data_IF_366250303043
#
_entry.id   IF_366250303043
#
_cell.length_a   1.000
_cell.length_b   1.000
_cell.length_c   1.000
_cell.angle_alpha   90.00
_cell.angle_beta   90.00
_cell.angle_gamma   90.00
#
_symmetry.space_group_name_H-M   'P 1'
#
loop_
_entity.id
_entity.type
_entity.pdbx_description
1 polymer ?
#
# COMPACT_ATOMS: atom_id res chain seq x y z
N UNK A 1 -6.94 -5.33 4.59
CA UNK A 1 -6.80 -5.86 3.35
C UNK A 1 -6.16 -5.69 2.25
N UNK A 2 -6.06 -6.78 1.27
CA UNK A 2 -5.22 -6.66 0.69
C UNK A 2 -6.89 -7.22 -0.96
N UNK A 3 -6.55 -6.75 -1.89
CA UNK A 3 -7.43 -6.84 -2.65
C UNK A 3 -6.89 -7.34 -4.32
N UNK A 4 -7.21 -7.98 -4.85
CA UNK A 4 -6.79 -8.19 -6.09
C UNK A 4 -8.58 -8.23 -7.18
N UNK A 5 -8.98 -7.02 -6.99
CA UNK A 5 -9.65 -6.43 -7.89
C UNK A 5 -9.46 -7.21 -9.38
N UNK A 6 -9.68 -8.29 -9.90
CA UNK A 6 -8.97 -8.46 -11.13
C UNK A 6 -10.15 -7.42 -12.42
N UNK A 7 -11.51 -7.27 -11.82
CA UNK A 7 -12.31 -6.41 -12.41
C UNK A 7 -12.36 -4.78 -12.62
N UNK A 8 -12.11 -4.83 -13.95
CA UNK A 8 -12.08 -2.81 -13.85
C UNK A 8 -13.17 -2.19 -13.22
N UNK A 9 -13.24 -1.21 -12.51
CA UNK A 9 -14.08 0.25 -11.72
C UNK A 9 -15.30 -0.45 -12.21
N UNK A 10 -16.03 -0.66 -13.40
CA UNK A 10 -17.45 -0.91 -13.88
C UNK A 10 -17.84 -1.86 -13.99
N UNK A 11 -17.45 -3.04 -13.03
CA UNK A 11 -17.65 -4.23 -12.97
C UNK A 11 -17.39 -4.52 -11.00
N UNK A 12 -16.84 -3.61 -10.32
CA UNK A 12 -16.62 -3.84 -9.22
C UNK A 12 -17.96 -3.24 -7.97
N UNK A 13 -18.23 -3.73 -7.25
CA UNK A 13 -19.21 -3.40 -6.04
C UNK A 13 -18.75 -2.41 -5.37
N UNK A 14 -19.26 -1.19 -5.28
CA UNK A 14 -19.05 -0.29 -4.16
C UNK A 14 -18.94 -0.39 -3.21
N UNK A 15 -19.65 -1.28 -2.69
CA UNK A 15 -19.59 -2.13 -1.08
C UNK A 15 -17.90 -2.47 -1.00
N UNK A 16 -17.70 -3.16 -1.64
CA UNK A 16 -16.06 -3.70 -2.04
C UNK A 16 -14.72 -2.46 -1.35
N UNK A 17 -14.96 -1.33 -2.27
CA UNK A 17 -14.49 0.04 -2.49
C UNK A 17 -14.74 0.38 -0.60
N UNK A 18 -15.74 0.78 -0.28
CA UNK A 18 -16.00 1.46 0.49
C UNK A 18 -15.66 -0.03 2.10
N UNK A 19 -15.40 -1.05 2.16
CA UNK A 19 -15.29 -1.42 3.14
C UNK A 19 -13.95 -1.57 3.01
N UNK A 20 -13.06 -1.35 1.67
CA UNK A 20 -11.65 -1.28 1.62
C UNK A 20 -11.10 -0.41 2.62
N UNK A 21 -11.97 1.34 2.31
CA UNK A 21 -11.60 2.50 2.62
C UNK A 21 -12.19 2.36 3.99
N UNK A 22 -13.08 1.62 4.19
CA UNK A 22 -13.27 2.07 6.21
C UNK A 22 -12.25 0.96 7.04
N UNK A 23 -11.49 0.01 6.01
CA UNK A 23 -10.49 -1.09 7.46
C UNK A 23 -8.84 -0.44 7.04
N UNK A 24 -8.84 0.33 5.75
CA UNK A 24 -7.32 1.15 5.48
C UNK A 24 -7.15 1.87 6.34
N UNK A 25 -7.85 2.75 4.84
CA UNK A 25 -8.22 4.63 5.62
C UNK A 25 -8.70 4.73 6.93
N UNK A 26 -9.62 4.30 7.06
CA UNK A 26 -10.82 5.03 8.45
C UNK A 26 -10.22 4.39 9.74
N UNK A 27 -9.90 2.87 9.30
CA UNK A 27 -8.91 2.31 10.70
C UNK A 27 -7.88 3.24 10.88
N UNK A 28 -6.88 3.50 9.97
CA UNK A 28 -5.53 4.57 10.36
C UNK A 28 -6.37 5.67 10.69
N UNK A 29 -6.99 6.52 10.40
CA UNK A 29 -7.46 7.56 10.68
C UNK A 29 -7.88 7.66 12.19
N UNK A 30 -8.72 7.08 12.72
CA UNK A 30 -9.05 6.39 14.12
C UNK A 30 -8.24 6.17 14.86
N UNK A 31 -7.55 4.91 14.65
CA UNK A 31 -6.34 4.94 14.99
C UNK A 31 -5.67 6.00 15.53
N UNK A 32 -5.06 7.40 14.50
CA UNK A 32 -3.63 8.28 14.59
C UNK A 32 -4.28 9.04 15.41
N UNK A 33 -6.23 9.26 15.25
CA UNK A 33 -6.83 10.36 15.86
C UNK A 33 -6.59 10.42 17.48
N UNK A 34 -7.59 9.12 18.18
CA UNK A 34 -6.72 9.00 19.13
C UNK A 34 -5.81 8.86 19.68
N UNK A 35 -4.54 8.45 18.87
CA UNK A 35 -3.27 8.16 19.97
C UNK A 35 -2.16 8.93 19.87
N UNK A 36 -2.46 10.09 18.83
CA UNK A 36 -1.85 11.11 18.67
C UNK A 36 -0.97 11.84 19.64
N UNK A 37 -2.34 12.38 20.82
CA UNK A 37 -2.07 13.14 21.85
C UNK A 37 -0.49 12.63 23.22
N UNK A 38 -1.00 11.47 23.00
CA UNK A 38 0.00 10.58 23.63
C UNK A 38 1.39 10.33 22.65
N UNK A 39 1.45 10.36 21.86
CA UNK A 39 2.51 9.84 20.96
C UNK A 39 3.15 12.12 21.05
N UNK A 40 2.85 12.35 20.87
CA UNK A 40 3.37 13.82 21.16
C UNK A 40 3.44 14.26 21.94
N UNK A 41 3.27 13.76 23.33
CA UNK A 41 3.77 13.60 24.51
C UNK A 41 5.16 13.54 24.53
N UNK A 42 5.41 12.17 24.29
CA UNK A 42 6.34 11.31 24.04
C UNK A 42 7.61 11.01 22.51
N UNK A 43 7.31 12.55 21.89
CA UNK A 43 7.88 13.09 20.81
C UNK A 43 7.88 11.31 20.13
N UNK A 44 6.91 10.90 20.07
CA UNK A 44 7.11 9.81 19.62
C UNK A 44 6.93 9.27 18.00
N UNK A 45 6.59 8.17 17.31
CA UNK A 45 6.40 7.60 15.95
C UNK A 45 5.39 7.20 15.28
N UNK A 46 4.82 7.73 14.64
CA UNK A 46 3.84 7.02 13.81
C UNK A 46 4.62 6.38 12.16
N UNK A 47 4.15 4.98 12.19
CA UNK A 47 4.09 4.01 11.12
C UNK A 47 3.00 3.71 10.07
N UNK A 48 2.53 4.49 9.00
CA UNK A 48 1.97 4.09 7.85
C UNK A 48 2.50 2.89 7.25
N UNK A 49 1.97 1.75 7.36
CA UNK A 49 2.35 0.62 6.34
C UNK A 49 1.31 0.64 5.32
N UNK A 50 1.95 1.34 4.53
CA UNK A 50 1.24 1.35 2.95
C UNK A 50 1.60 0.71 1.91
N UNK A 51 1.87 1.13 0.94
CA UNK A 51 2.14 -0.05 -0.03
C UNK A 51 2.75 1.25 -1.32
N UNK A 52 3.90 0.14 -2.32
CA UNK A 52 4.12 0.54 -3.42
C UNK A 52 3.05 1.14 -4.46
N UNK A 53 1.86 0.87 -3.82
CA UNK A 53 0.45 1.14 -5.06
C UNK A 53 0.16 2.84 -4.03
N UNK A 54 0.51 2.88 -3.11
CA UNK A 54 0.66 4.42 -2.66
C UNK A 54 1.29 5.64 -3.15
N UNK A 55 1.64 5.22 -3.83
CA UNK A 55 2.97 5.95 -4.89
C UNK A 55 2.64 5.73 -6.67
N UNK A 56 2.58 4.93 -6.79
CA UNK A 56 2.56 4.42 -8.43
C UNK A 56 1.00 2.69 -8.09
N UNK A 57 -0.03 3.41 -8.61
CA UNK A 57 -1.04 2.54 -9.18
C UNK A 57 -0.91 1.23 -9.76
N UNK A 58 -1.80 -0.24 -10.14
CA UNK A 58 -1.64 -0.81 -10.92
C UNK A 58 -2.44 -1.18 -11.17
N UNK A 59 -3.13 -1.35 -12.38
CA UNK A 59 -4.61 -1.71 -12.98
C UNK A 59 -5.05 -2.83 -12.19
N UNK A 60 -6.72 -3.00 -12.27
CA UNK A 60 -7.48 -3.94 -11.31
C UNK A 60 -7.11 -4.01 -9.84
N UNK A 61 -6.61 -2.52 -9.42
CA UNK A 61 -6.20 -2.65 -7.69
C UNK A 61 -6.56 -1.28 -7.35
N UNK A 62 -7.49 -0.55 -7.93
CA UNK A 62 -8.42 0.62 -7.91
C UNK A 62 -8.68 1.06 -6.19
N UNK A 63 -9.58 -0.15 -5.79
CA UNK A 63 -10.18 0.41 -3.82
C UNK A 63 -8.77 0.32 -3.11
N UNK A 64 -7.37 -0.83 -3.39
CA UNK A 64 -6.41 -0.61 -2.78
C UNK A 64 -5.81 -0.03 -2.69
N UNK A 65 -5.22 0.74 -4.21
CA UNK A 65 -4.61 1.78 -4.53
C UNK A 65 -4.82 2.71 -3.68
N UNK A 66 -6.44 3.39 -4.17
CA UNK A 66 -7.39 4.66 -3.53
C UNK A 66 -6.92 4.48 -1.96
N UNK A 67 -7.06 3.18 -1.94
CA UNK A 67 -6.87 3.78 0.15
C UNK A 67 -5.66 3.80 0.27
N UNK A 68 -4.93 3.07 0.11
CA UNK A 68 -3.04 3.66 0.70
C UNK A 68 -2.76 4.89 0.00
N UNK A 69 -3.24 5.42 -1.09
CA UNK A 69 -2.65 6.67 -1.53
C UNK A 69 -3.41 7.55 -0.32
N UNK A 70 -4.84 7.67 0.44
CA UNK A 70 -5.39 8.42 1.17
C UNK A 70 -4.45 8.30 2.20
N UNK A 71 -4.11 7.08 2.61
CA UNK A 71 -3.29 7.13 4.01
C UNK A 71 -2.16 7.56 3.98
N UNK A 72 -1.20 7.56 3.07
CA UNK A 72 -0.46 8.35 2.64
C UNK A 72 -0.26 9.79 2.64
N UNK A 73 -1.36 10.65 1.95
CA UNK A 73 -1.63 11.85 2.30
C UNK A 73 -2.15 12.12 3.49
N UNK A 74 -3.24 11.55 4.39
CA UNK A 74 -3.27 11.85 4.97
C UNK A 74 -2.03 11.57 6.47
N UNK A 75 -1.04 10.79 6.50
CA UNK A 75 0.09 10.57 7.09
C UNK A 75 1.11 12.15 6.89
N UNK A 76 1.06 11.83 5.48
CA UNK A 76 1.61 13.17 5.09
C UNK A 76 1.47 14.88 5.42
N UNK A 77 0.46 15.36 5.72
CA UNK A 77 -0.71 16.24 6.35
C UNK A 77 -0.36 15.97 8.04
N UNK A 78 -0.29 14.80 8.74
CA UNK A 78 -0.23 14.92 9.88
C UNK A 78 1.67 15.40 10.48
N UNK A 79 2.01 14.66 9.29
CA UNK A 79 3.73 15.31 9.34
C UNK A 79 4.16 16.34 9.40
N UNK A 80 3.53 17.26 8.60
CA UNK A 80 3.61 18.62 8.64
C UNK A 80 3.63 19.64 9.46
N UNK A 81 1.97 19.20 10.26
CA UNK A 81 1.06 19.81 10.71
C UNK A 81 1.75 19.99 12.03
N UNK A 82 2.69 18.56 12.62
CA UNK A 82 3.66 18.42 13.89
C UNK A 82 5.26 18.77 14.01
N UNK A 83 5.03 18.90 12.26
CA UNK A 83 6.13 19.36 12.10
C UNK A 83 7.93 19.53 12.98
N UNK A 84 7.49 20.50 14.09
CA UNK A 84 8.21 21.32 14.97
C UNK A 84 7.59 20.64 16.60
N UNK A 85 7.00 19.97 16.36
CA UNK A 85 6.27 19.14 17.70
C UNK A 85 7.02 17.91 18.26
N UNK A 86 8.24 17.24 17.05
CA UNK A 86 9.05 16.52 17.31
C UNK A 86 8.41 15.02 17.03
N UNK A 87 7.18 15.21 16.41
CA UNK A 87 6.88 13.78 16.02
C UNK A 87 7.24 13.30 14.44
N UNK A 88 7.44 11.99 14.77
CA UNK A 88 7.96 11.64 13.76
C UNK A 88 6.94 10.48 12.71
N UNK A 89 7.04 10.73 11.58
CA UNK A 89 5.91 9.92 10.44
C UNK A 89 6.81 9.45 9.08
N UNK A 90 6.65 7.92 9.30
CA UNK A 90 7.33 6.83 8.20
C UNK A 90 6.45 6.53 7.37
N UNK A 91 6.00 6.91 6.19
CA UNK A 91 5.18 6.12 5.12
C UNK A 91 6.59 5.07 4.61
N UNK A 92 5.95 3.48 4.96
CA UNK A 92 6.87 2.49 4.49
C UNK A 92 5.98 1.45 3.41
N UNK A 93 6.56 1.57 2.41
CA UNK A 93 6.49 0.16 1.72
C UNK A 93 6.38 -0.53 1.40
N UNK A 94 6.31 -1.93 2.13
CA UNK A 94 6.60 -3.18 1.75
C UNK A 94 6.29 -3.78 0.30
N UNK A 95 7.64 -4.42 -0.37
CA UNK A 95 7.33 -5.07 -1.42
C UNK A 95 6.66 -6.58 -0.63
N UNK A 96 6.18 -7.35 -1.99
CA UNK A 96 5.69 -8.40 -1.93
C UNK A 96 6.77 -9.23 -0.57
N UNK A 97 5.62 -9.85 0.59
CA UNK A 97 5.70 -9.99 1.71
C UNK A 97 5.10 -11.24 1.63
N UNK A 98 5.92 -12.79 2.55
CA UNK A 98 4.80 -13.59 2.90
C UNK A 98 4.34 -13.22 3.84
N UNK A 99 3.29 -12.93 4.02
CA UNK A 99 2.12 -13.45 4.30
C UNK A 99 0.30 -13.81 3.72
N UNK A 100 -0.47 -14.42 5.03
CA UNK A 100 -1.67 -14.83 4.79
C UNK A 100 -2.34 -13.63 3.76
N UNK A 101 -2.02 -12.32 3.73
CA UNK A 101 -3.03 -11.21 3.52
C UNK A 101 -3.76 -11.62 1.66
N UNK A 102 -2.67 -12.43 1.23
CA UNK A 102 -3.30 -12.78 0.07
C UNK A 102 -4.47 -13.62 -0.53
N UNK A 103 -4.57 -14.91 0.83
CA UNK A 103 -5.14 -15.47 0.85
C UNK A 103 -6.68 -14.82 0.93
N UNK A 104 -6.48 -14.19 1.77
CA UNK A 104 -7.93 -12.92 2.47
C UNK A 104 -7.91 -11.87 1.71
N UNK A 105 -7.40 -11.93 0.47
CA UNK A 105 -7.69 -11.06 -0.32
C UNK A 105 -9.34 -11.08 -0.64
N UNK A 106 -10.07 -9.93 -1.09
CA UNK A 106 -11.26 -10.35 -1.65
C UNK A 106 -11.27 -9.79 -3.27
N UNK A 107 -11.68 -10.59 -3.59
CA UNK A 107 -12.37 -10.46 -5.46
C UNK A 107 -13.92 -9.25 -5.74
N UNK A 108 -14.07 -9.24 -6.57
CA UNK A 108 -14.71 -7.82 -7.29
C UNK A 108 -16.37 -7.88 -6.68
N UNK A 109 -16.21 -9.57 -5.96
CA UNK A 109 -17.84 -9.81 -5.47
C UNK A 109 -17.71 -9.60 -4.26
N UNK A 110 -16.31 -9.37 -3.75
CA UNK A 110 -16.71 -9.38 -2.03
C UNK A 110 -15.93 -10.65 -1.64
N UNK A 111 -15.79 -12.12 -2.33
CA UNK A 111 -15.02 -13.21 -1.69
C UNK A 111 -14.01 -13.11 -1.51
N UNK A 112 -13.39 -13.79 -0.78
CA UNK A 112 -12.01 -14.27 -0.67
C UNK A 112 -11.74 -14.93 -1.71
N UNK A 113 -10.40 -14.39 -2.16
CA UNK A 113 -9.48 -14.53 -3.48
C UNK A 113 -8.71 -16.63 -3.32
N UNK A 114 -8.64 -16.97 -1.59
CA UNK A 114 -8.39 -18.11 -1.34
C UNK A 114 -6.73 -18.42 -1.76
N UNK A 115 -6.29 -18.13 -2.95
CA UNK A 115 -5.23 -18.47 -3.29
C UNK A 115 -4.15 -17.38 -4.03
N UNK A 116 -2.75 -17.68 -3.89
CA UNK A 116 -1.56 -16.97 -4.04
C UNK A 116 -0.88 -17.21 -5.61
N UNK A 117 -1.07 -16.26 -6.15
CA UNK A 117 0.07 -16.78 -7.48
C UNK A 117 1.70 -16.52 -7.53
N UNK A 118 1.70 -16.12 -6.44
CA UNK A 118 3.49 -15.82 -6.60
C UNK A 118 3.94 -17.08 -5.47
N UNK A 119 5.00 -17.37 -6.14
CA UNK A 119 6.16 -18.48 -5.31
C UNK A 119 6.35 -17.68 -4.13
N UNK A 120 5.68 -18.33 -2.99
CA UNK A 120 6.46 -17.94 -1.35
C UNK A 120 7.54 -17.93 -1.26
N UNK A 121 8.66 -18.50 -1.82
CA UNK A 121 10.18 -18.24 -1.44
C UNK A 121 10.99 -17.41 -2.53
N UNK A 122 10.25 -16.41 -3.09
CA UNK A 122 10.40 -15.43 -3.63
C UNK A 122 10.23 -13.95 -2.92
N UNK A 123 9.68 -13.97 -1.74
CA UNK A 123 8.87 -13.09 -0.73
C UNK A 123 10.05 -12.44 0.10
N UNK A 124 9.55 -11.48 0.29
CA UNK A 124 10.59 -11.28 1.38
C UNK A 124 9.74 -11.41 3.11
N UNK A 125 10.27 -12.25 3.96
CA UNK A 125 9.64 -12.79 5.45
C UNK A 125 9.74 -11.59 6.08
N UNK A 126 7.88 -11.69 6.84
CA UNK A 126 7.45 -10.53 7.93
C UNK A 126 8.68 -10.43 8.99
N UNK A 127 9.67 -10.85 9.28
CA UNK A 127 10.76 -11.05 10.32
C UNK A 127 11.70 -9.68 9.72
N UNK A 128 11.60 -10.02 8.24
CA UNK A 128 12.68 -9.09 7.72
C UNK A 128 12.37 -7.66 7.45
N UNK A 129 11.15 -7.83 7.32
CA UNK A 129 10.49 -6.53 6.38
C UNK A 129 10.24 -6.01 7.95
N UNK A 130 9.62 -6.38 9.18
CA UNK A 130 9.76 -5.53 10.40
C UNK A 130 11.84 -5.05 10.82
N UNK A 131 12.25 -5.85 10.44
CA UNK A 131 13.86 -5.29 11.06
C UNK A 131 14.10 -4.56 9.93
N UNK A 132 13.93 -4.10 8.90
CA UNK A 132 13.87 -3.22 8.34
C UNK A 132 13.23 -1.88 8.50
N UNK A 133 11.88 -1.93 9.21
CA UNK A 133 10.94 -0.81 9.48
C UNK A 133 11.77 -0.29 10.96
N UNK A 134 11.66 -1.07 11.93
CA UNK A 134 12.90 -0.46 12.93
C UNK A 134 13.77 -0.20 12.62
N UNK A 135 14.46 -0.44 11.79
CA UNK A 135 15.84 0.50 10.97
C UNK A 135 15.48 1.70 10.51
N UNK A 136 14.26 1.83 10.05
CA UNK A 136 14.37 2.72 9.28
C UNK A 136 13.19 4.26 10.44
N UNK A 137 12.99 3.56 11.53
CA UNK A 137 12.27 4.15 12.35
C UNK A 137 13.11 4.61 13.26
N UNK A 138 14.18 3.89 13.77
CA UNK A 138 15.93 4.18 14.52
C UNK A 138 16.41 5.68 13.49
N UNK A 139 16.40 5.77 12.25
CA UNK A 139 16.69 6.78 11.23
C UNK A 139 16.00 7.91 11.00
N UNK A 140 15.10 7.83 11.75
CA UNK A 140 13.83 9.08 11.53
C UNK A 140 13.30 9.12 10.00
N UNK A 141 13.55 8.11 8.62
CA UNK A 141 13.39 8.14 7.63
C UNK A 141 11.74 8.57 7.77
N UNK A 142 11.35 9.60 6.62
CA UNK A 142 10.07 9.74 6.11
C UNK A 142 9.11 8.98 5.26
N UNK A 143 10.01 8.83 4.29
CA UNK A 143 9.79 7.68 3.26
C UNK A 143 10.59 6.52 3.12
N UNK A 144 9.84 5.00 2.99
CA UNK A 144 10.86 3.91 2.57
C UNK A 144 10.49 2.78 2.11
N UNK A 145 10.60 2.28 0.82
CA UNK A 145 9.81 1.58 -0.42
C UNK A 145 11.39 0.86 -0.13
N UNK A 146 10.70 -0.55 0.08
CA UNK A 146 11.83 -1.52 0.48
C UNK A 146 12.79 -2.18 -0.39
N UNK A 147 11.86 -2.73 -1.96
CA UNK A 147 12.17 -3.24 -2.92
C UNK A 147 13.00 -2.53 -3.90
N UNK A 148 14.24 -2.99 -4.46
CA UNK A 148 14.95 -2.00 -5.88
C UNK A 148 13.65 -1.86 -6.83
N UNK A 149 12.80 -2.78 -7.23
CA UNK A 149 11.73 -2.64 -8.28
C UNK A 149 10.68 -1.66 -7.68
N UNK A 150 10.34 -2.28 -6.37
CA UNK A 150 8.96 -1.15 -6.04
C UNK A 150 9.92 0.37 -5.96
N UNK A 151 11.24 0.69 -5.49
CA UNK A 151 11.95 2.10 -5.50
C UNK A 151 11.66 2.56 -7.15
N UNK A 152 12.43 1.46 -7.70
CA UNK A 152 11.62 2.29 -9.56
C UNK A 152 10.91 2.42 -9.99
N UNK A 153 9.94 1.47 -9.71
CA UNK A 153 8.79 2.06 -10.40
C UNK A 153 8.17 3.07 -9.57
N UNK A 154 8.60 3.49 -7.89
CA UNK A 154 7.75 4.87 -7.75
C UNK A 154 8.95 6.26 -9.04
N UNK A 155 10.25 6.16 -8.43
CA UNK A 155 10.77 6.98 -8.92
C UNK A 155 10.74 7.29 -10.43
N UNK A 156 10.63 6.54 -11.45
CA UNK A 156 10.43 6.27 -12.60
C UNK A 156 8.60 6.72 -12.91
N UNK A 157 8.04 6.32 -12.11
CA UNK A 157 6.28 6.93 -12.26
C UNK A 157 6.62 8.35 -12.13
N UNK A 158 7.23 9.00 -10.77
CA UNK A 158 6.81 9.88 -10.91
C UNK A 158 7.30 11.53 -12.35
N UNK A 159 8.57 10.68 -12.66
CA UNK A 159 9.12 11.51 -14.36
C UNK A 159 8.62 11.01 -15.34
N UNK A 160 7.95 9.70 -15.00
CA UNK A 160 7.13 9.15 -16.76
C UNK A 160 6.19 8.60 -16.69
N UNK A 161 5.28 8.58 -16.14
CA UNK A 161 4.39 8.08 -15.46
C UNK A 161 3.35 7.18 -16.55
N UNK A 162 3.49 7.30 -18.11
CA UNK A 162 3.03 6.85 -18.96
C UNK A 162 4.22 5.77 -19.44
N UNK A 163 4.94 6.14 -18.86
CA UNK A 163 6.02 4.64 -19.99
C UNK A 163 5.91 3.74 -18.81
N UNK A 164 5.41 4.24 -17.04
CA UNK A 164 5.41 2.79 -16.22
C UNK A 164 3.58 2.40 -16.46
N UNK A 165 3.08 3.43 -16.87
CA UNK A 165 1.64 2.97 -16.95
C UNK A 165 1.59 2.13 -18.07
N UNK A 166 2.02 1.52 -19.15
CA UNK A 166 2.55 1.16 -20.16
C UNK A 166 3.18 -0.61 -19.75
N UNK A 167 4.09 -0.59 -18.85
CA UNK A 167 4.57 -1.18 -18.37
C UNK A 167 3.92 -2.24 -17.57
N UNK A 168 3.10 -1.30 -16.79
CA UNK A 168 2.26 -1.88 -15.65
C UNK A 168 0.75 -2.91 -16.62
N UNK A 169 0.85 -1.94 -17.48
CA UNK A 169 -0.64 -2.64 -18.24
C UNK A 169 0.08 -3.76 -19.11
N UNK A 170 1.12 -3.77 -19.98
CA UNK A 170 1.68 -4.97 -20.68
C UNK A 170 1.65 -6.22 -19.29
N UNK A 171 1.97 -5.61 -17.94
CA UNK A 171 2.66 -7.09 -16.75
C UNK A 171 1.26 -7.24 -16.52
N UNK A 172 0.31 -6.37 -16.22
CA UNK A 172 -1.19 -6.98 -16.02
C UNK A 172 -2.01 -8.11 -16.64
N UNK A 173 -1.89 -7.38 -18.27
CA UNK A 173 -2.58 -8.31 -19.09
C UNK A 173 -2.11 -9.43 -19.29
N UNK A 174 -1.51 -10.24 -19.05
CA UNK A 174 -0.39 -11.47 -18.58
C UNK A 174 -0.72 -12.18 -17.54
N UNK A 175 -1.34 -11.72 -16.84
CA UNK A 175 -1.80 -12.56 -15.59
C UNK A 175 -2.91 -13.33 -16.08
N UNK A 176 -3.22 -14.69 -15.30
CA UNK A 176 -4.08 -15.33 -15.84
C UNK A 176 -5.39 -15.12 -15.32
N UNK A 177 -6.50 -14.83 -15.57
CA UNK A 177 -7.76 -14.01 -15.68
C UNK A 177 -7.54 -12.42 -15.57
N UNK A 178 -6.41 -11.97 -15.91
CA UNK A 178 -6.55 -11.09 -16.03
C UNK A 178 -8.09 -10.10 -17.06
N UNK A 179 -8.80 -8.91 -16.28
CA UNK A 179 -9.70 -8.24 -17.40
C UNK A 179 -9.49 -7.52 -17.94
N UNK A 180 -8.00 -6.88 -18.50
CA UNK A 180 -7.27 -5.98 -19.40
C UNK A 180 -6.83 -7.41 -21.10
N UNK A 181 -7.35 -6.33 -21.84
CA UNK A 181 -7.25 -6.83 -23.13
C UNK A 181 -5.72 -7.19 -23.37
N UNK A 182 -5.02 -8.10 -23.80
CA UNK A 182 -4.29 -8.70 -24.29
C UNK A 182 -3.49 -7.97 -25.68
N UNK A 183 -2.41 -7.37 -25.59
CA UNK A 183 -1.86 -6.60 -26.17
C UNK A 183 -0.65 -7.54 -26.92
#
# INVERSE_FOLDING_TARGET
EALDDFNGVFDMDLSVLERLMNVNFWGTVYCTKYALPHILERKGSIVGVVSVMGYASSPARVGYASSKFAIRGFLDTIRIEHLYDGLHVLNFAPGFTASEIRKHALTADGSEQGDTPLAESSLMSAEKVAVKMLKAIKKKKNNVVLTPLGWWTVHVNFFFSRLVDKIQYSYMSKEHNSPLKKI
#
